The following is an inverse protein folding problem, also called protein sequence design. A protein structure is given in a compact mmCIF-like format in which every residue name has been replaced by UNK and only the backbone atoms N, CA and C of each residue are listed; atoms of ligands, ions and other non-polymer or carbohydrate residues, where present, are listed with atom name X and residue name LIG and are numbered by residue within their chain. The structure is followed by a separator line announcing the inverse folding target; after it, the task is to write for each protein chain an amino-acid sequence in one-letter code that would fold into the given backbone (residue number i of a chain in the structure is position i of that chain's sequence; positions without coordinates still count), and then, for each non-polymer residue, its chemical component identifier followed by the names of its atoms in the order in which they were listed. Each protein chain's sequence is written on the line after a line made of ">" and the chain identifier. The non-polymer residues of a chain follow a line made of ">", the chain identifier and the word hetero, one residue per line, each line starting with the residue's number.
data_IF_125002162625
#
_entry.id   IF_125002162625
#
_cell.length_a   1.000
_cell.length_b   1.000
_cell.length_c   1.000
_cell.angle_alpha   90.00
_cell.angle_beta   90.00
_cell.angle_gamma   90.00
#
_symmetry.space_group_name_H-M   'P 1'
#
loop_
_entity.id
_entity.type
_entity.pdbx_description
1 polymer ?
#
# COMPACT_ATOMS: atom_id res chain seq x y z
N UNK A 1 56.46 -19.82 -13.08
CA UNK A 1 55.79 -18.73 -13.64
C UNK A 1 55.80 -18.63 -14.98
N UNK A 2 54.77 -19.50 -15.40
CA UNK A 2 54.29 -19.57 -16.37
C UNK A 2 52.87 -20.50 -16.60
N UNK A 3 51.49 -19.86 -16.90
CA UNK A 3 50.26 -20.65 -17.22
C UNK A 3 49.12 -19.42 -16.90
N UNK A 4 48.95 -18.90 -17.47
CA UNK A 4 47.64 -18.16 -17.36
C UNK A 4 46.94 -17.12 -18.60
N UNK A 5 47.46 -17.64 -19.76
CA UNK A 5 47.10 -16.11 -20.52
C UNK A 5 46.55 -17.21 -21.79
N UNK A 6 45.83 -17.85 -21.99
CA UNK A 6 45.34 -18.14 -22.87
C UNK A 6 43.94 -18.60 -23.32
N UNK A 7 43.06 -17.40 -22.46
CA UNK A 7 41.40 -17.38 -22.95
C UNK A 7 41.25 -15.59 -22.80
N UNK A 8 41.89 -14.99 -24.25
CA UNK A 8 41.34 -13.96 -24.77
C UNK A 8 42.26 -14.09 -26.51
N UNK A 9 41.09 -14.73 -27.23
CA UNK A 9 40.42 -14.50 -28.48
C UNK A 9 39.87 -15.57 -28.93
N UNK A 10 38.65 -15.55 -29.21
CA UNK A 10 38.15 -16.14 -30.29
C UNK A 10 36.76 -15.11 -30.49
N UNK A 11 36.96 -14.25 -30.52
CA UNK A 11 36.56 -13.41 -32.05
C UNK A 11 36.06 -13.98 -32.94
N UNK A 12 35.74 -15.01 -33.49
CA UNK A 12 35.40 -15.29 -34.82
C UNK A 12 34.00 -14.87 -35.21
N UNK A 13 34.01 -13.96 -35.90
CA UNK A 13 32.86 -13.93 -37.19
C UNK A 13 31.75 -15.22 -37.74
N UNK A 14 30.65 -15.04 -36.65
CA UNK A 14 29.06 -15.37 -37.12
C UNK A 14 28.68 -14.64 -37.42
N UNK A 15 28.40 -14.39 -39.02
CA UNK A 15 28.15 -14.03 -40.16
C UNK A 15 26.37 -14.11 -39.46
N UNK A 16 25.86 -13.36 -39.85
CA UNK A 16 24.69 -13.17 -39.38
C UNK A 16 24.12 -14.04 -40.74
N UNK A 17 24.14 -15.05 -41.27
CA UNK A 17 23.51 -15.93 -42.18
C UNK A 17 21.96 -15.69 -42.19
N UNK A 18 21.32 -14.82 -42.89
CA UNK A 18 20.10 -14.58 -43.23
C UNK A 18 19.23 -16.50 -43.19
N UNK A 19 18.68 -16.37 -41.55
CA UNK A 19 17.71 -17.64 -41.44
C UNK A 19 16.42 -17.14 -42.54
N UNK A 20 16.66 -17.56 -43.61
CA UNK A 20 15.17 -17.66 -44.12
C UNK A 20 15.09 -18.40 -45.27
N UNK A 21 16.15 -19.22 -45.24
CA UNK A 21 16.47 -20.88 -46.63
C UNK A 21 16.25 -22.12 -46.14
N UNK A 22 16.19 -22.18 -44.39
CA UNK A 22 15.21 -23.70 -44.56
C UNK A 22 13.89 -23.38 -43.42
N UNK A 23 12.62 -23.63 -43.99
CA UNK A 23 11.64 -23.73 -43.75
C UNK A 23 11.09 -24.69 -43.93
N UNK A 24 10.67 -26.19 -43.53
CA UNK A 24 10.24 -27.32 -43.85
C UNK A 24 9.47 -27.28 -44.73
N UNK A 25 9.18 -27.96 -46.19
CA UNK A 25 7.97 -27.52 -46.94
C UNK A 25 6.62 -28.50 -46.47
N UNK A 26 5.57 -27.61 -45.12
CA UNK A 26 4.75 -28.14 -45.36
C UNK A 26 3.63 -27.22 -44.25
N UNK A 27 4.27 -26.13 -44.10
CA UNK A 27 3.40 -25.21 -43.36
C UNK A 27 2.73 -23.76 -44.10
N UNK A 28 1.91 -24.00 -44.36
CA UNK A 28 0.96 -23.42 -44.57
C UNK A 28 1.71 -21.84 -44.67
N UNK A 29 0.89 -20.76 -45.67
CA UNK A 29 1.32 -19.48 -45.96
C UNK A 29 0.66 -18.59 -44.77
N UNK A 30 1.33 -18.47 -43.77
CA UNK A 30 1.07 -17.32 -42.63
C UNK A 30 1.25 -16.15 -43.43
N UNK A 31 -0.38 -15.22 -43.44
CA UNK A 31 -0.06 -13.87 -43.37
C UNK A 31 1.15 -13.55 -43.42
N UNK A 32 2.18 -12.72 -43.97
CA UNK A 32 2.66 -12.07 -42.86
C UNK A 32 2.57 -10.68 -43.73
N UNK A 33 2.43 -9.62 -42.87
CA UNK A 33 1.75 -8.37 -42.34
C UNK A 33 2.99 -7.73 -43.77
N UNK A 34 2.84 -6.28 -44.39
CA UNK A 34 3.16 -5.44 -45.63
C UNK A 34 4.48 -4.76 -44.16
N UNK A 35 5.44 -5.14 -44.84
CA UNK A 35 6.67 -3.77 -44.53
C UNK A 35 6.60 -2.73 -44.33
N UNK A 36 5.72 -2.50 -44.56
CA UNK A 36 4.50 -0.65 -44.81
C UNK A 36 4.04 -0.71 -43.07
N UNK A 37 2.60 -1.88 -43.37
CA UNK A 37 1.66 -2.18 -42.11
C UNK A 37 2.85 -1.71 -40.73
N UNK A 38 3.89 -3.29 -41.02
CA UNK A 38 4.80 -3.53 -39.51
C UNK A 38 5.64 -2.05 -38.85
N UNK A 39 5.71 -1.19 -39.97
CA UNK A 39 6.53 -0.17 -39.70
C UNK A 39 5.58 1.17 -39.03
N UNK A 40 4.53 0.67 -39.11
CA UNK A 40 3.65 1.76 -38.71
C UNK A 40 2.79 1.14 -36.81
N UNK A 41 3.81 -0.08 -36.46
CA UNK A 41 2.99 -0.40 -35.57
C UNK A 41 3.86 -0.02 -34.41
N UNK A 42 3.88 0.18 -33.26
CA UNK A 42 3.92 0.88 -32.13
C UNK A 42 5.16 -0.37 -31.57
N UNK A 43 6.74 0.46 -31.41
CA UNK A 43 7.45 -0.32 -31.19
C UNK A 43 7.29 -0.98 -29.57
N UNK A 44 8.23 -2.35 -29.61
CA UNK A 44 8.00 -3.40 -28.35
C UNK A 44 9.98 -3.38 -28.03
N UNK A 45 9.95 -3.54 -27.23
CA UNK A 45 11.65 -3.79 -26.56
C UNK A 45 12.37 -4.85 -27.13
N UNK A 46 11.59 -5.84 -28.45
CA UNK A 46 12.03 -6.77 -29.05
C UNK A 46 12.47 -6.66 -30.54
N UNK A 47 11.71 -5.49 -30.89
CA UNK A 47 11.93 -4.61 -31.99
C UNK A 47 13.38 -4.04 -32.78
N UNK A 48 13.83 -3.16 -31.64
CA UNK A 48 14.69 -2.25 -31.44
C UNK A 48 16.13 -2.85 -30.92
N UNK A 49 17.05 -2.06 -31.17
CA UNK A 49 18.20 -2.41 -31.17
C UNK A 49 18.86 -1.96 -29.54
N UNK A 50 20.17 -1.55 -29.80
CA UNK A 50 20.79 -0.92 -28.35
C UNK A 50 19.99 0.64 -28.01
N UNK A 51 19.93 1.20 -26.79
CA UNK A 51 19.57 2.58 -26.15
C UNK A 51 17.86 2.64 -25.93
N UNK A 52 17.26 1.33 -26.43
CA UNK A 52 16.04 1.42 -26.33
C UNK A 52 15.16 0.54 -25.28
N UNK A 53 14.81 1.29 -24.33
CA UNK A 53 14.38 0.78 -22.83
C UNK A 53 12.81 1.31 -22.64
N UNK A 54 12.12 -0.12 -22.28
CA UNK A 54 10.49 0.42 -22.04
C UNK A 54 10.22 -0.69 -20.98
N UNK A 55 9.57 -0.18 -19.80
CA UNK A 55 9.40 -0.87 -18.92
C UNK A 55 7.85 -1.54 -18.87
N UNK A 56 7.74 -3.07 -17.82
CA UNK A 56 6.17 -3.20 -17.92
C UNK A 56 5.44 -2.64 -16.85
N UNK A 57 5.66 -1.66 -16.55
CA UNK A 57 4.94 -1.18 -14.87
C UNK A 57 5.23 -1.75 -13.58
N UNK A 58 6.41 -2.56 -13.56
CA UNK A 58 6.64 -2.97 -12.15
C UNK A 58 7.00 -2.38 -11.11
N UNK A 59 6.82 -0.65 -11.63
CA UNK A 59 7.01 0.44 -10.53
C UNK A 59 8.65 0.66 -10.18
N UNK A 60 8.82 1.73 -9.44
CA UNK A 60 9.87 2.05 -9.31
C UNK A 60 10.49 1.56 -8.04
N UNK A 61 11.64 0.77 -7.94
CA UNK A 61 11.94 -0.43 -6.54
C UNK A 61 12.85 -0.09 -5.62
N UNK A 62 13.48 1.79 -5.97
CA UNK A 62 14.41 2.25 -5.58
C UNK A 62 15.13 3.20 -6.78
N UNK A 63 16.21 3.17 -6.60
CA UNK A 63 16.91 4.53 -7.22
C UNK A 63 18.01 4.23 -8.40
N UNK A 64 18.70 4.53 -9.23
CA UNK A 64 20.01 4.50 -10.20
C UNK A 64 20.72 4.91 -9.41
N UNK A 65 22.17 4.83 -9.32
CA UNK A 65 23.54 4.79 -8.96
C UNK A 65 24.18 5.86 -10.06
N UNK A 66 24.98 6.97 -10.03
CA UNK A 66 25.65 7.61 -10.81
C UNK A 66 26.55 6.24 -11.72
N UNK A 67 27.15 5.20 -10.96
CA UNK A 67 27.88 4.37 -11.56
C UNK A 67 27.26 3.37 -12.42
N UNK A 68 26.04 3.68 -12.54
CA UNK A 68 25.29 2.78 -13.62
C UNK A 68 24.48 1.32 -12.55
N UNK A 69 24.90 1.41 -11.32
CA UNK A 69 24.22 0.24 -10.76
C UNK A 69 22.46 0.76 -10.21
N UNK A 70 21.97 -0.48 -9.11
CA UNK A 70 20.47 -0.19 -8.62
C UNK A 70 20.61 -0.25 -7.29
N UNK A 71 19.91 0.95 -6.53
CA UNK A 71 20.09 0.37 -4.90
C UNK A 71 18.41 0.59 -4.44
N UNK A 72 18.38 -0.45 -3.75
CA UNK A 72 16.80 -0.95 -3.88
C UNK A 72 16.31 -0.63 -2.49
N UNK A 73 15.14 0.30 -2.37
CA UNK A 73 14.59 1.03 -1.42
C UNK A 73 13.66 0.03 -0.40
N UNK A 74 13.66 -0.80 0.40
CA UNK A 74 12.97 -1.64 1.06
C UNK A 74 11.62 -1.42 1.50
N UNK A 75 11.35 0.48 1.45
CA UNK A 75 10.13 0.87 2.22
C UNK A 75 9.01 0.12 0.65
N UNK A 76 9.66 0.99 -0.70
CA UNK A 76 8.58 0.57 -2.02
C UNK A 76 8.47 -0.57 -2.37
N UNK A 77 8.97 -1.88 -1.47
CA UNK A 77 9.09 -3.25 -2.07
C UNK A 77 7.35 -3.39 -1.48
N UNK A 78 6.85 -4.45 -2.38
CA UNK A 78 5.69 -4.61 -2.46
C UNK A 78 5.44 -5.83 -1.59
N UNK A 79 4.66 -6.41 -0.05
CA UNK A 79 5.25 -7.29 0.26
C UNK A 79 3.49 -8.03 0.39
N UNK A 80 3.15 -9.19 0.75
CA UNK A 80 2.04 -10.14 0.68
C UNK A 80 1.72 -10.59 1.91
N UNK A 81 1.38 -9.89 2.69
CA UNK A 81 1.18 -10.53 4.51
C UNK A 81 0.46 -11.84 4.27
N UNK A 82 0.96 -13.03 4.55
CA UNK A 82 0.34 -14.13 5.01
C UNK A 82 -0.15 -14.41 6.45
N UNK A 83 -1.19 -14.66 6.47
CA UNK A 83 -1.76 -15.06 7.85
C UNK A 83 -1.28 -15.99 8.42
N UNK A 84 -1.07 -16.34 9.65
CA UNK A 84 -0.58 -18.58 9.80
C UNK A 84 -2.32 -18.70 9.70
N UNK A 85 -1.75 -19.86 8.31
CA UNK A 85 -3.28 -20.67 8.30
C UNK A 85 -3.12 -22.23 8.85
N UNK A 86 -2.57 -22.54 9.71
CA UNK A 86 -2.33 -23.73 10.91
C UNK A 86 -4.13 -23.38 11.69
N UNK A 87 -4.65 -24.65 11.45
CA UNK A 87 -6.31 -25.00 11.98
C UNK A 87 -7.38 -23.65 10.94
N UNK A 88 -7.17 -23.41 10.12
CA UNK A 88 -7.73 -22.42 9.24
C UNK A 88 -8.70 -23.65 8.11
N UNK A 89 -9.81 -24.10 8.90
CA UNK A 89 -10.60 -24.28 7.78
C UNK A 89 -11.49 -23.92 6.98
N UNK A 90 -11.67 -22.82 6.84
CA UNK A 90 -12.59 -22.08 5.67
C UNK A 90 -11.60 -22.58 4.26
N UNK A 91 -12.61 -23.28 3.39
CA UNK A 91 -12.30 -23.61 1.85
C UNK A 91 -12.89 -22.17 0.98
N UNK A 92 -12.44 -22.07 -0.05
CA UNK A 92 -12.94 -21.59 -1.55
C UNK A 92 -13.97 -21.90 -1.55
N UNK A 93 -14.99 -23.31 -1.60
CA UNK A 93 -15.87 -23.58 -1.65
C UNK A 93 -16.85 -23.93 -0.51
N UNK A 94 -17.97 -23.61 -0.90
CA UNK A 94 -19.07 -24.28 0.31
C UNK A 94 -20.22 -25.06 -0.65
N UNK A 95 -20.43 -25.83 0.14
CA UNK A 95 -21.26 -27.30 0.30
C UNK A 95 -23.02 -26.77 -0.35
N UNK A 96 -22.96 -27.33 -1.53
CA UNK A 96 -24.22 -27.02 -2.08
C UNK A 96 -25.73 -27.68 -1.80
N UNK A 97 -25.63 -28.00 -0.74
CA UNK A 97 -26.53 -28.81 0.55
C UNK A 97 -26.81 -27.18 1.53
N UNK A 98 -25.75 -26.24 1.16
CA UNK A 98 -25.90 -25.11 1.78
C UNK A 98 -27.05 -23.83 1.62
N UNK A 99 -28.69 -23.66 1.40
CA UNK A 99 -29.01 -22.78 0.75
C UNK A 99 -28.71 -21.47 0.94
N UNK A 100 -28.38 -20.68 -0.16
CA UNK A 100 -27.89 -19.46 -0.52
C UNK A 100 -28.29 -18.22 0.11
N UNK A 101 -27.54 -18.34 1.32
CA UNK A 101 -28.57 -16.89 1.82
C UNK A 101 -28.82 -15.54 1.09
N UNK A 102 -30.01 -15.24 0.99
CA UNK A 102 -30.49 -13.93 0.10
C UNK A 102 -30.16 -12.85 0.44
N UNK A 103 -29.82 -11.83 -0.10
CA UNK A 103 -29.83 -10.26 0.59
C UNK A 103 -30.92 -10.04 1.24
N UNK A 104 -31.91 -10.22 0.05
CA UNK A 104 -33.24 -9.18 0.82
C UNK A 104 -34.45 -10.39 1.45
N UNK A 105 -34.40 -10.04 3.08
CA UNK A 105 -35.25 -10.81 4.22
C UNK A 105 -36.69 -10.72 3.63
N UNK A 106 -37.13 -11.68 4.56
CA UNK A 106 -38.93 -11.54 4.78
C UNK A 106 -38.46 -10.72 6.25
N UNK A 107 -39.05 -9.06 6.45
CA UNK A 107 -38.83 -8.98 7.67
C UNK A 107 -40.71 -8.87 7.86
N UNK A 108 -41.28 -9.42 8.84
CA UNK A 108 -42.59 -9.55 8.70
C UNK A 108 -43.99 -9.38 7.74
N UNK A 109 -43.28 -10.73 7.11
CA UNK A 109 -44.31 -10.64 5.82
C UNK A 109 -44.00 -9.51 4.48
N UNK A 110 -42.87 -9.01 4.70
CA UNK A 110 -42.55 -7.74 3.44
C UNK A 110 -41.10 -8.34 3.05
N UNK A 111 -40.94 -8.51 1.76
CA UNK A 111 -39.56 -8.00 1.40
C UNK A 111 -38.78 -6.79 1.41
N UNK A 112 -38.06 -7.28 2.32
CA UNK A 112 -36.40 -5.47 2.64
C UNK A 112 -35.53 -5.95 2.19
N UNK A 113 -35.16 -5.36 1.25
CA UNK A 113 -33.57 -5.23 0.98
C UNK A 113 -33.14 -4.41 2.31
N UNK A 114 -32.07 -5.48 3.28
CA UNK A 114 -31.59 -4.78 4.26
C UNK A 114 -30.97 -2.96 3.74
N UNK A 115 -31.26 -2.04 5.03
CA UNK A 115 -30.87 -0.59 4.08
C UNK A 115 -29.02 -1.18 4.16
N UNK A 116 -28.27 0.00 3.82
CA UNK A 116 -27.24 0.05 3.92
C UNK A 116 -26.77 0.38 5.45
N UNK A 117 -25.73 -0.27 5.87
CA UNK A 117 -24.80 0.02 6.83
C UNK A 117 -24.78 1.40 7.40
N UNK A 118 -25.68 1.58 8.29
CA UNK A 118 -25.44 3.18 9.00
C UNK A 118 -24.26 3.30 9.88
N UNK A 119 -23.45 4.58 9.72
CA UNK A 119 -22.31 4.16 10.98
C UNK A 119 -22.95 4.32 12.51
N UNK A 120 -24.02 4.88 12.48
CA UNK A 120 -24.67 4.44 14.01
C UNK A 120 -25.05 3.45 14.61
N UNK A 121 -25.58 2.84 13.20
CA UNK A 121 -26.15 1.49 13.67
C UNK A 121 -24.78 0.31 13.94
N UNK A 122 -23.87 0.39 12.96
CA UNK A 122 -22.43 -0.10 12.97
C UNK A 122 -22.17 -0.05 14.96
N UNK A 123 -21.54 1.28 15.24
CA UNK A 123 -21.06 1.87 16.08
C UNK A 123 -22.28 1.04 17.45
N UNK A 124 -23.38 0.92 17.42
CA UNK A 124 -24.68 0.49 18.13
C UNK A 124 -24.03 -1.08 18.45
N UNK A 125 -24.14 -1.83 17.50
CA UNK A 125 -23.75 -2.76 17.30
C UNK A 125 -22.63 -3.12 17.66
N UNK A 126 -21.09 -3.07 17.69
CA UNK A 126 -19.89 -2.59 18.14
C UNK A 126 -20.04 -2.35 19.99
N UNK A 127 -20.47 -1.90 19.89
CA UNK A 127 -20.81 -1.23 21.53
C UNK A 127 -21.22 -2.73 21.96
N UNK A 128 -22.21 -3.44 21.27
CA UNK A 128 -22.87 -4.23 22.04
C UNK A 128 -21.99 -5.39 22.40
N UNK A 129 -21.34 -5.44 20.72
CA UNK A 129 -20.58 -6.95 20.95
C UNK A 129 -19.37 -6.77 21.61
N UNK A 130 -18.70 -5.29 21.99
CA UNK A 130 -17.47 -5.72 22.31
C UNK A 130 -17.41 -4.73 23.71
N UNK A 131 -18.37 -4.92 24.57
CA UNK A 131 -18.22 -4.36 25.67
C UNK A 131 -16.83 -4.01 26.71
N UNK A 132 -16.02 -4.74 26.75
CA UNK A 132 -15.10 -4.28 27.24
C UNK A 132 -13.63 -4.01 26.58
N UNK A 133 -13.64 -3.78 25.51
CA UNK A 133 -13.25 -2.52 24.31
C UNK A 133 -13.66 -0.86 24.56
N UNK A 134 -15.03 -1.27 24.70
CA UNK A 134 -16.07 0.35 24.71
C UNK A 134 -15.92 0.49 26.13
N UNK A 135 -16.00 -0.42 27.63
CA UNK A 135 -15.38 0.40 28.60
C UNK A 135 -13.84 0.94 29.08
N UNK A 136 -13.32 0.70 28.37
CA UNK A 136 -11.66 0.77 28.27
C UNK A 136 -11.59 1.92 27.94
N UNK A 137 -12.26 2.05 26.18
CA UNK A 137 -12.14 3.45 25.77
C UNK A 137 -12.74 4.66 26.44
N UNK A 138 -13.88 4.39 27.31
CA UNK A 138 -14.60 5.63 27.86
C UNK A 138 -14.21 6.02 29.05
N UNK A 139 -13.23 4.80 29.32
CA UNK A 139 -12.47 5.15 31.09
C UNK A 139 -11.05 6.33 30.72
N UNK A 140 -10.68 5.62 29.75
CA UNK A 140 -9.77 6.47 29.34
C UNK A 140 -9.68 7.73 28.88
N UNK A 141 -11.07 7.73 28.71
CA UNK A 141 -11.35 9.28 27.84
C UNK A 141 -11.66 10.04 29.38
N UNK A 142 -12.38 9.39 29.58
CA UNK A 142 -12.81 10.17 31.33
C UNK A 142 -11.63 10.26 32.03
N UNK A 143 -10.31 9.82 32.12
CA UNK A 143 -9.07 10.18 32.61
C UNK A 143 -8.47 11.50 31.92
N UNK A 144 -8.58 11.20 30.73
CA UNK A 144 -8.23 12.65 29.96
C UNK A 144 -8.32 13.28 29.88
N UNK A 145 -9.78 13.45 30.65
CA UNK A 145 -11.28 14.38 30.63
C UNK A 145 -10.79 15.15 31.92
N UNK A 146 -10.57 14.13 32.87
CA UNK A 146 -9.95 14.62 34.31
C UNK A 146 -8.67 15.44 34.24
N UNK A 147 -7.55 14.97 33.47
CA UNK A 147 -6.05 15.66 33.92
C UNK A 147 -6.36 16.72 33.06
N UNK A 148 -6.81 16.87 31.87
CA UNK A 148 -7.12 18.22 31.51
C UNK A 148 -7.97 19.27 32.05
N UNK A 149 -8.58 18.72 33.05
CA UNK A 149 -9.17 19.36 34.14
C UNK A 149 -8.57 20.46 35.12
N UNK A 150 -8.19 19.32 35.57
CA UNK A 150 -6.94 19.56 36.49
C UNK A 150 -5.72 20.75 36.24
N UNK A 151 -5.17 20.37 34.88
CA UNK A 151 -4.34 21.23 34.32
C UNK A 151 -4.38 22.73 34.25
N UNK A 152 -6.37 23.02 33.82
CA UNK A 152 -6.75 23.71 33.86
C UNK A 152 -7.03 24.55 35.07
N UNK A 153 -7.41 23.80 35.76
CA UNK A 153 -7.09 24.65 37.81
C UNK A 153 -5.98 25.17 37.37
N UNK A 154 -4.81 24.12 37.78
CA UNK A 154 -3.62 24.94 37.82
C UNK A 154 -3.20 25.91 37.21
N UNK A 155 -3.32 25.66 36.11
CA UNK A 155 -2.85 26.94 35.33
C UNK A 155 -3.79 28.25 35.72
N UNK A 156 -4.92 28.20 36.16
CA UNK A 156 -5.80 29.15 36.53
C UNK A 156 -5.42 30.02 38.18
N UNK A 157 -5.07 28.87 38.44
CA UNK A 157 -4.43 29.53 40.26
C UNK A 157 -2.92 30.07 39.64
N UNK A 158 -2.14 29.46 39.05
CA UNK A 158 -1.08 29.96 38.60
C UNK A 158 -1.12 31.06 38.34
N UNK A 159 -1.89 31.46 37.20
CA UNK A 159 -2.30 32.93 36.74
C UNK A 159 -3.10 34.13 38.11
N UNK A 160 -4.04 33.77 38.87
CA UNK A 160 -4.11 34.62 39.79
C UNK A 160 -2.83 34.54 40.77
N UNK A 161 -1.99 33.80 40.92
CA UNK A 161 -0.95 34.10 41.54
C UNK A 161 0.13 34.74 41.47
N UNK A 162 0.11 34.71 40.08
CA UNK A 162 1.15 35.98 39.16
C UNK A 162 0.44 37.25 39.29
N UNK A 163 -1.01 37.43 39.41
CA UNK A 163 -1.69 38.51 39.29
C UNK A 163 -1.48 39.52 40.51
N UNK A 164 -1.86 38.48 41.49
CA UNK A 164 -1.63 39.04 43.18
C UNK A 164 -0.45 39.67 42.94
N UNK A 165 0.92 39.02 42.52
CA UNK A 165 2.09 39.08 42.90
C UNK A 165 2.63 40.84 42.13
N UNK A 166 2.36 40.38 40.74
CA UNK A 166 2.16 41.66 39.98
C UNK A 166 1.32 43.18 40.40
N UNK A 167 0.20 42.85 41.23
CA UNK A 167 -0.68 43.95 42.12
C UNK A 167 0.45 44.12 43.60
N UNK A 168 0.99 43.32 43.96
CA UNK A 168 1.39 43.83 45.23
C UNK A 168 2.66 44.85 45.14
N UNK A 169 3.27 44.44 43.55
CA UNK A 169 4.71 44.88 43.52
C UNK A 169 4.24 46.45 42.99
N UNK A 170 3.37 46.61 42.06
CA UNK A 170 2.48 48.13 41.74
C UNK A 170 2.36 48.76 42.94
N UNK A 171 1.73 48.06 44.07
CA UNK A 171 1.35 48.79 44.79
C UNK A 171 2.71 49.55 45.96
N UNK A 172 3.46 48.82 45.87
CA UNK A 172 5.38 49.02 46.94
C UNK A 172 5.84 50.57 45.84
N UNK A 173 5.75 50.15 44.54
CA UNK A 173 6.80 50.71 43.66
C UNK A 173 6.06 52.65 43.88
N UNK A 174 4.51 52.73 43.84
CA UNK A 174 3.54 53.95 44.80
C UNK A 174 3.96 54.26 45.28
N UNK A 175 4.54 53.81 46.39
CA UNK A 175 4.92 54.29 47.70
C UNK A 175 6.41 54.45 48.17
N UNK A 176 7.49 54.66 47.38
CA UNK A 176 8.52 54.93 47.14
C UNK A 176 8.92 56.83 46.76
N UNK A 177 9.43 57.63 47.46
CA UNK A 177 8.86 59.19 47.31
C UNK A 177 9.85 59.39 46.34
#
# INVERSE_FOLDING_TARGET
>A
MQESDLFKNQQRNHTYASLSSLSPPGYYNMFQPSPQLCARLRFTTKQVGRGFYRGNRTGSKGAHTAGGGYIIDWRKTTHYNVPEMENFYLTPFVSLEMEPTLRVRHVNGTLQTPEKVDGLDFLREWKRLSPYEYEHLVEHQEQLAAQAAQAQAELAQETVTQQEIGSQAKSEEQKAP
#
